data_IF_342226367586
#
_entry.id   IF_342226367586
#
_cell.length_a   1.000
_cell.length_b   1.000
_cell.length_c   1.000
_cell.angle_alpha   90.00
_cell.angle_beta   90.00
_cell.angle_gamma   90.00
#
_symmetry.space_group_name_H-M   'P 1'
#
loop_
_entity.id
_entity.type
_entity.pdbx_description
1 polymer ?
#
# COMPACT_ATOMS: atom_id res chain seq x y z
N UNK A 1 -6.83 -8.36 -30.21
CA UNK A 1 -5.12 -7.88 -30.43
C UNK A 1 -5.01 -6.91 -29.02
N UNK A 2 -4.26 -7.06 -28.16
CA UNK A 2 -4.17 -5.81 -27.52
C UNK A 2 -4.33 -4.54 -28.24
N UNK A 3 -4.47 -3.46 -27.48
CA UNK A 3 -4.30 -2.36 -28.18
C UNK A 3 -3.15 -1.92 -28.34
N UNK A 4 -2.50 -1.52 -29.95
CA UNK A 4 -0.94 -1.27 -29.53
C UNK A 4 -0.39 0.32 -28.94
N UNK A 5 -0.24 0.31 -27.78
CA UNK A 5 -0.16 1.29 -27.04
C UNK A 5 0.31 1.08 -25.68
N UNK A 6 1.96 0.54 -26.59
CA UNK A 6 2.62 0.38 -25.74
C UNK A 6 3.74 2.04 -25.45
N UNK A 7 4.68 2.36 -24.42
CA UNK A 7 5.36 3.48 -24.23
C UNK A 7 6.02 4.07 -25.92
N UNK A 8 6.14 3.68 -26.50
CA UNK A 8 6.81 3.62 -27.51
C UNK A 8 5.85 4.00 -28.53
N UNK A 9 4.84 3.35 -28.81
CA UNK A 9 3.79 4.00 -29.90
C UNK A 9 2.75 5.19 -29.22
N UNK A 10 2.72 5.42 -27.80
CA UNK A 10 2.91 6.86 -27.17
C UNK A 10 3.53 7.99 -27.22
N UNK A 11 4.69 7.74 -26.80
CA UNK A 11 6.09 8.51 -27.88
C UNK A 11 5.71 9.10 -28.59
N UNK A 12 5.41 8.11 -29.99
CA UNK A 12 4.86 8.30 -31.29
C UNK A 12 4.18 8.93 -31.46
N UNK A 13 2.73 8.80 -31.06
CA UNK A 13 1.65 9.65 -31.09
C UNK A 13 1.89 11.26 -30.64
N UNK A 14 2.73 10.84 -29.52
CA UNK A 14 2.68 12.96 -28.25
C UNK A 14 3.68 13.77 -29.62
N UNK A 15 4.53 12.94 -30.86
CA UNK A 15 5.87 13.65 -30.86
C UNK A 15 5.22 13.92 -32.16
N UNK A 16 4.59 13.25 -32.35
CA UNK A 16 3.64 13.26 -34.26
C UNK A 16 2.95 14.68 -34.66
N UNK A 17 1.82 14.62 -33.11
CA UNK A 17 0.75 15.53 -32.38
C UNK A 17 1.45 16.92 -32.32
N UNK A 18 2.75 16.55 -31.55
CA UNK A 18 3.50 18.02 -30.97
C UNK A 18 3.13 18.95 -31.65
N UNK A 19 3.46 20.41 -31.80
CA UNK A 19 3.51 21.69 -32.92
C UNK A 19 5.01 20.77 -33.52
N UNK A 20 5.75 20.43 -33.60
CA UNK A 20 7.25 19.99 -33.93
C UNK A 20 6.77 19.23 -35.40
N UNK A 21 6.15 18.35 -34.73
CA UNK A 21 5.93 17.01 -35.41
C UNK A 21 4.42 17.76 -36.86
N UNK A 22 3.94 18.32 -36.36
CA UNK A 22 2.63 19.32 -36.81
C UNK A 22 1.56 17.98 -37.75
N UNK A 23 1.73 17.09 -37.64
CA UNK A 23 0.40 16.10 -38.05
C UNK A 23 -0.61 16.07 -37.62
N UNK A 24 -1.65 16.13 -38.33
CA UNK A 24 -2.95 16.15 -37.89
C UNK A 24 -3.61 14.55 -37.23
N UNK A 25 -4.36 14.45 -36.55
CA UNK A 25 -4.82 13.29 -35.60
C UNK A 25 -5.40 12.34 -36.71
N UNK A 26 -5.74 12.61 -37.30
CA UNK A 26 -6.75 11.89 -39.07
C UNK A 26 -5.04 11.17 -39.61
N UNK A 27 -4.02 11.40 -39.90
CA UNK A 27 -2.80 11.17 -40.28
C UNK A 27 -2.46 10.53 -39.93
N UNK A 28 -2.28 10.50 -38.19
CA UNK A 28 -1.94 9.82 -37.19
C UNK A 28 -2.26 8.61 -37.08
N UNK A 29 -3.94 8.85 -36.98
CA UNK A 29 -4.50 7.31 -37.23
C UNK A 29 -4.68 6.15 -38.26
N UNK A 30 -3.97 7.39 -39.30
CA UNK A 30 -3.75 6.24 -40.60
C UNK A 30 -3.00 5.58 -40.40
N UNK A 31 -1.52 6.00 -40.11
CA UNK A 31 -0.32 5.13 -40.11
C UNK A 31 -0.19 4.50 -38.75
N UNK A 32 -0.87 4.68 -37.35
CA UNK A 32 -0.46 3.96 -36.32
C UNK A 32 -1.47 2.61 -36.01
N UNK A 33 -2.85 3.07 -36.98
CA UNK A 33 -4.01 2.41 -36.41
C UNK A 33 -4.64 2.36 -35.68
N UNK A 34 -5.05 3.50 -34.81
CA UNK A 34 -5.18 3.91 -33.67
C UNK A 34 -6.41 4.75 -33.72
N UNK A 35 -7.63 4.47 -32.82
CA UNK A 35 -8.77 5.34 -32.99
C UNK A 35 -8.53 7.40 -32.44
N UNK A 36 -8.43 7.76 -33.57
CA UNK A 36 -8.18 9.46 -33.01
C UNK A 36 -8.83 9.88 -31.87
N UNK A 37 -10.10 8.98 -31.12
CA UNK A 37 -10.11 9.25 -29.63
C UNK A 37 -8.82 9.26 -28.79
N UNK A 38 -8.95 8.08 -28.72
CA UNK A 38 -7.46 7.75 -28.11
C UNK A 38 -6.09 8.63 -28.39
N UNK A 39 -5.19 8.54 -29.65
CA UNK A 39 -4.90 9.76 -29.71
C UNK A 39 -4.87 10.99 -29.25
N UNK A 40 -6.07 11.51 -29.44
CA UNK A 40 -6.54 13.04 -28.33
C UNK A 40 -6.33 12.49 -26.96
N UNK A 41 -6.55 11.82 -26.56
CA UNK A 41 -6.58 10.89 -25.24
C UNK A 41 -5.03 10.96 -24.43
N UNK A 42 -4.27 10.30 -24.87
CA UNK A 42 -2.74 10.13 -24.65
C UNK A 42 -2.39 11.22 -24.78
N UNK A 43 -2.10 12.39 -25.98
CA UNK A 43 -2.07 13.54 -26.34
C UNK A 43 -2.21 14.50 -24.82
N UNK A 44 -3.76 14.68 -24.39
CA UNK A 44 -4.17 15.16 -23.48
C UNK A 44 -3.82 14.70 -22.09
N UNK A 45 -3.22 13.52 -21.76
CA UNK A 45 -3.08 12.79 -20.60
C UNK A 45 -1.09 13.39 -20.38
N UNK A 46 -0.63 13.58 -21.46
CA UNK A 46 0.96 13.86 -21.54
C UNK A 46 0.64 15.37 -21.30
N UNK A 47 -0.17 16.14 -22.07
CA UNK A 47 -0.24 17.65 -20.65
C UNK A 47 -0.45 17.59 -19.82
N UNK A 48 -1.42 17.33 -19.82
CA UNK A 48 -1.89 16.91 -18.29
C UNK A 48 -0.89 16.98 -17.24
N UNK A 49 0.36 16.25 -17.45
CA UNK A 49 1.52 15.58 -16.99
C UNK A 49 2.96 16.30 -17.02
N UNK A 50 2.68 17.57 -17.44
CA UNK A 50 3.56 18.30 -17.86
C UNK A 50 4.90 18.37 -19.41
N UNK A 51 4.12 18.12 -20.58
CA UNK A 51 4.77 17.58 -21.30
C UNK A 51 4.06 19.19 -21.63
N UNK A 52 4.88 20.05 -22.30
CA UNK A 52 4.91 21.60 -22.77
C UNK A 52 5.12 21.12 -24.60
N UNK A 53 3.79 21.11 -25.14
CA UNK A 53 4.32 21.38 -26.61
C UNK A 53 4.92 22.25 -27.28
N UNK A 54 4.53 23.63 -26.45
CA UNK A 54 5.52 24.91 -27.33
C UNK A 54 6.76 25.15 -26.74
N UNK A 55 6.89 24.32 -25.58
CA UNK A 55 8.50 24.70 -25.44
C UNK A 55 9.55 24.60 -26.03
N UNK A 56 10.96 25.22 -26.23
CA UNK A 56 12.32 25.49 -27.42
C UNK A 56 12.56 24.56 -27.64
N UNK A 57 12.16 23.43 -26.64
CA UNK A 57 12.84 22.32 -27.30
C UNK A 57 12.22 20.94 -26.65
N UNK A 58 11.97 19.96 -27.54
CA UNK A 58 10.99 18.93 -26.37
C UNK A 58 11.87 18.07 -25.70
N UNK A 59 10.83 18.29 -24.40
CA UNK A 59 11.24 16.70 -23.97
C UNK A 59 10.23 15.74 -23.57
N UNK A 60 10.82 14.60 -23.67
CA UNK A 60 9.90 13.17 -23.60
C UNK A 60 10.17 12.65 -22.43
N UNK A 61 9.77 12.60 -21.43
CA UNK A 61 10.00 11.54 -20.15
C UNK A 61 9.00 10.94 -20.60
N UNK A 62 9.48 9.36 -19.65
CA UNK A 62 8.10 8.50 -19.04
C UNK A 62 7.22 8.69 -18.69
N UNK A 63 7.25 9.79 -17.58
CA UNK A 63 6.31 9.95 -16.93
C UNK A 63 5.10 10.68 -17.30
N UNK A 64 5.21 11.33 -18.42
CA UNK A 64 4.70 11.84 -19.02
C UNK A 64 3.49 11.01 -19.84
N UNK A 65 4.27 9.42 -20.63
CA UNK A 65 3.39 8.35 -20.79
C UNK A 65 3.01 7.32 -20.33
N UNK A 66 3.17 6.90 -19.11
CA UNK A 66 2.93 5.81 -18.22
C UNK A 66 1.31 5.92 -17.49
N UNK A 67 1.28 4.59 -17.91
CA UNK A 67 -0.13 4.52 -16.89
C UNK A 67 0.20 4.90 -15.53
N UNK A 68 -0.89 5.74 -14.90
CA UNK A 68 -0.89 6.46 -13.92
C UNK A 68 -1.16 4.85 -12.52
N UNK A 69 -1.16 4.78 -11.30
CA UNK A 69 -1.34 3.87 -10.93
C UNK A 69 -3.02 3.64 -10.43
N UNK A 70 -3.30 2.83 -11.16
CA UNK A 70 -5.24 2.28 -11.00
C UNK A 70 -5.21 1.90 -9.39
N UNK A 71 -6.23 3.01 -8.79
CA UNK A 71 -6.66 2.86 -7.39
C UNK A 71 -7.52 1.93 -6.91
N UNK A 72 -7.96 1.28 -8.04
CA UNK A 72 -8.12 0.09 -7.39
C UNK A 72 -9.95 -0.23 -7.10
N UNK A 73 -10.42 -1.10 -6.24
CA UNK A 73 -11.68 -1.16 -5.27
C UNK A 73 -11.26 -0.85 -4.10
N UNK A 74 -11.39 -0.04 -2.69
CA UNK A 74 -10.78 0.35 -1.87
C UNK A 74 -10.85 -0.86 -0.84
N UNK A 75 -9.84 -1.10 0.17
CA UNK A 75 -9.69 -2.47 0.61
C UNK A 75 -10.94 -2.12 2.00
N UNK A 76 -12.14 -3.14 2.52
CA UNK A 76 -12.18 -3.27 3.78
C UNK A 76 -11.36 -3.49 4.64
N UNK A 77 -10.52 -3.20 4.33
CA UNK A 77 -9.65 -3.70 5.49
C UNK A 77 -8.67 -2.36 6.32
N UNK A 78 -8.98 -1.34 5.66
CA UNK A 78 -7.97 0.07 6.04
C UNK A 78 -9.69 0.77 7.43
N UNK A 79 -10.98 0.27 6.90
CA UNK A 79 -11.50 0.78 8.32
C UNK A 79 -11.34 -0.31 9.37
N UNK A 80 -11.25 -1.08 9.16
CA UNK A 80 -11.15 -2.43 10.66
C UNK A 80 -9.59 -2.37 11.11
N UNK A 81 -8.72 -2.12 10.44
CA UNK A 81 -7.08 -2.21 10.80
C UNK A 81 -6.98 -2.14 12.08
N UNK A 82 -6.87 -0.60 12.73
CA UNK A 82 -7.14 -0.10 13.69
C UNK A 82 -7.55 -0.72 15.05
N UNK A 83 -9.17 -0.89 14.61
CA UNK A 83 -9.87 -1.69 15.65
C UNK A 83 -9.90 -3.18 16.09
N UNK A 84 -9.09 -4.11 14.80
CA UNK A 84 -8.44 -5.62 14.96
C UNK A 84 -7.54 -5.58 15.73
N UNK A 85 -6.52 -3.73 15.76
CA UNK A 85 -4.62 -4.45 16.03
C UNK A 85 -5.29 -3.90 17.80
N UNK A 86 -6.27 -2.98 17.83
CA UNK A 86 -6.40 -2.95 19.76
C UNK A 86 -6.99 -3.98 20.20
N UNK A 87 -8.10 -4.69 19.60
CA UNK A 87 -8.39 -5.91 20.14
C UNK A 87 -7.46 -6.94 20.47
N UNK A 88 -6.11 -6.93 19.84
CA UNK A 88 -5.04 -8.14 20.02
C UNK A 88 -4.06 -7.33 20.98
N UNK A 89 -3.84 -6.28 21.20
CA UNK A 89 -2.99 -5.51 22.03
C UNK A 89 -3.35 -5.37 23.01
N UNK A 90 -4.97 -5.32 23.45
CA UNK A 90 -4.97 -5.05 25.09
C UNK A 90 -4.62 -5.78 25.73
N UNK A 91 -4.41 -7.19 26.03
CA UNK A 91 -4.07 -7.99 27.09
C UNK A 91 -3.37 -9.29 26.39
N UNK A 92 -2.98 -10.02 27.53
CA UNK A 92 -2.79 -11.01 27.12
C UNK A 92 -3.98 -12.40 26.30
N UNK A 93 -5.25 -12.12 26.83
CA UNK A 93 -5.93 -13.10 26.20
C UNK A 93 -6.45 -12.47 24.64
N UNK A 94 -6.48 -11.10 24.39
CA UNK A 94 -6.54 -10.19 23.31
C UNK A 94 -5.32 -11.22 22.25
N UNK A 95 -4.30 -11.65 22.64
CA UNK A 95 -3.11 -12.06 21.98
C UNK A 95 -3.35 -13.49 21.46
N UNK A 96 -4.63 -14.35 22.20
CA UNK A 96 -4.72 -15.60 22.11
C UNK A 96 -6.31 -15.66 21.64
N UNK A 97 -7.02 -14.88 21.06
CA UNK A 97 -8.52 -14.87 20.18
C UNK A 97 -7.76 -15.22 19.10
N UNK A 98 -9.00 -15.98 18.47
CA UNK A 98 -8.99 -16.21 16.69
C UNK A 98 -9.73 -15.18 16.29
N UNK A 99 -9.23 -15.21 14.75
CA UNK A 99 -9.57 -14.32 14.26
C UNK A 99 -11.59 -14.34 13.87
N UNK A 100 -11.80 -15.65 14.09
CA UNK A 100 -13.22 -15.51 14.49
C UNK A 100 -14.00 -14.46 15.70
N UNK A 101 -13.78 -14.86 16.12
CA UNK A 101 -13.83 -14.22 17.69
C UNK A 101 -13.71 -12.85 17.49
N UNK A 102 -12.48 -12.53 17.21
CA UNK A 102 -11.77 -10.96 16.54
C UNK A 102 -13.40 -10.22 15.51
N UNK A 103 -13.44 -10.98 14.99
CA UNK A 103 -14.57 -10.71 13.61
C UNK A 103 -16.13 -10.68 14.72
N UNK A 104 -16.20 -11.54 15.53
CA UNK A 104 -17.69 -11.31 16.12
C UNK A 104 -17.58 -9.83 17.09
N UNK A 105 -16.65 -10.00 17.38
CA UNK A 105 -16.22 -8.76 18.28
C UNK A 105 -16.57 -7.62 17.79
N UNK A 106 -15.71 -7.35 16.16
CA UNK A 106 -15.94 -6.24 15.29
C UNK A 106 -17.21 -6.03 14.84
N UNK A 107 -18.08 -7.03 14.60
CA UNK A 107 -19.54 -7.41 13.77
C UNK A 107 -20.44 -6.74 15.23
N UNK A 108 -20.32 -6.64 16.34
CA UNK A 108 -20.55 -6.08 17.42
C UNK A 108 -20.40 -4.77 17.64
N UNK A 109 -19.26 -4.41 17.22
CA UNK A 109 -19.46 -2.80 16.66
C UNK A 109 -19.78 -2.20 15.43
N UNK A 110 -20.65 -2.45 15.10
CA UNK A 110 -20.62 -2.67 13.23
C UNK A 110 -19.96 -3.21 12.08
N UNK A 111 -19.04 -3.37 12.54
CA UNK A 111 -17.86 -3.98 11.50
C UNK A 111 -18.22 -5.65 11.11
N UNK A 112 -19.18 -5.31 9.52
CA UNK A 112 -19.29 -6.26 8.88
C UNK A 112 -18.22 -7.10 8.24
N UNK A 113 -17.07 -8.05 8.69
CA UNK A 113 -16.05 -8.46 7.68
C UNK A 113 -15.43 -9.74 8.25
N UNK A 114 -15.32 -10.76 7.29
CA UNK A 114 -14.86 -12.32 7.63
C UNK A 114 -13.37 -12.11 8.37
N UNK A 115 -13.42 -13.50 9.10
CA UNK A 115 -12.18 -14.50 9.92
C UNK A 115 -10.98 -13.91 8.96
N UNK A 116 -11.39 -14.46 7.64
CA UNK A 116 -10.25 -14.03 6.18
C UNK A 116 -9.62 -12.76 6.51
N UNK A 117 -10.71 -11.67 6.62
CA UNK A 117 -10.05 -10.12 6.49
C UNK A 117 -9.38 -9.97 7.74
N UNK A 118 -9.76 -10.33 8.54
CA UNK A 118 -9.05 -10.12 9.95
C UNK A 118 -7.52 -10.83 9.97
N UNK A 119 -7.26 -12.08 9.49
CA UNK A 119 -6.51 -12.83 9.03
C UNK A 119 -5.37 -12.10 8.63
N UNK A 120 -5.98 -11.53 7.34
CA UNK A 120 -4.89 -10.75 6.43
C UNK A 120 -4.21 -9.48 6.72
N UNK A 121 -5.41 -8.75 7.76
CA UNK A 121 -5.26 -7.46 8.51
C UNK A 121 -3.78 -7.87 9.63
N UNK A 122 -3.61 -8.58 10.16
CA UNK A 122 -3.10 -8.95 11.30
C UNK A 122 -1.28 -9.79 10.46
N UNK A 123 -1.92 -10.35 9.29
CA UNK A 123 -0.41 -10.43 8.78
C UNK A 123 0.56 -9.19 7.59
N UNK A 124 -0.25 -8.59 7.68
CA UNK A 124 0.02 -7.23 6.97
C UNK A 124 0.65 -6.60 8.25
N UNK A 125 -0.16 -6.40 9.21
CA UNK A 125 0.70 -6.06 10.63
C UNK A 125 1.90 -6.62 11.11
N UNK A 126 2.45 -7.40 10.69
CA UNK A 126 3.44 -8.23 11.12
C UNK A 126 3.24 -9.63 12.23
N UNK A 127 1.97 -9.36 12.44
CA UNK A 127 1.54 -10.86 13.57
C UNK A 127 1.98 -12.53 12.93
N UNK A 128 2.47 -13.25 13.42
CA UNK A 128 2.22 -14.10 13.42
C UNK A 128 1.67 -15.26 14.84
N UNK A 129 1.15 -16.94 14.06
CA UNK A 129 0.55 -17.64 15.06
C UNK A 129 1.82 -17.88 16.16
N UNK A 130 2.14 -17.66 17.04
CA UNK A 130 2.88 -17.89 18.33
C UNK A 130 2.69 -18.96 19.44
N UNK A 131 3.17 -19.85 19.47
CA UNK A 131 2.99 -20.45 21.04
C UNK A 131 2.85 -19.65 22.52
N UNK A 132 1.77 -19.37 23.01
CA UNK A 132 2.02 -18.89 24.45
C UNK A 132 3.16 -19.12 25.38
N UNK A 133 3.82 -18.50 25.81
CA UNK A 133 4.68 -19.09 26.69
C UNK A 133 4.00 -18.69 28.04
N UNK A 134 4.52 -19.56 29.42
CA UNK A 134 3.60 -19.22 30.25
C UNK A 134 5.04 -19.41 31.16
N UNK A 135 4.90 -18.01 32.37
CA UNK A 135 6.00 -17.70 32.72
C UNK A 135 5.16 -17.82 34.34
N UNK A 136 5.75 -18.48 35.66
CA UNK A 136 4.84 -18.29 36.83
C UNK A 136 4.53 -16.67 36.94
N UNK A 137 3.58 -16.42 37.49
CA UNK A 137 3.65 -15.14 38.22
C UNK A 137 4.11 -14.79 39.17
N UNK A 138 5.18 -13.25 38.79
CA UNK A 138 5.73 -12.63 40.20
C UNK A 138 4.68 -11.61 40.71
N UNK A 139 4.61 -11.91 42.32
CA UNK A 139 3.65 -11.23 43.14
C UNK A 139 4.47 -9.35 42.89
N UNK A 140 3.85 -8.22 43.72
CA UNK A 140 4.41 -7.14 43.40
C UNK A 140 5.84 -6.66 44.51
N UNK A 141 5.90 -7.65 45.85
CA UNK A 141 6.97 -7.85 46.44
C UNK A 141 8.11 -8.41 45.82
N UNK A 142 7.61 -9.67 45.16
CA UNK A 142 8.84 -10.36 44.16
C UNK A 142 9.48 -9.28 43.39
N UNK A 143 8.85 -7.90 42.92
CA UNK A 143 9.18 -7.82 41.05
C UNK A 143 9.91 -6.70 41.74
N UNK A 144 9.56 -6.04 43.09
CA UNK A 144 10.43 -5.10 44.19
C UNK A 144 11.68 -5.85 44.09
N UNK A 145 11.83 -6.83 45.04
CA UNK A 145 12.98 -7.02 46.05
C UNK A 145 13.86 -7.75 44.40
N UNK A 146 13.59 -7.62 43.01
CA UNK A 146 14.25 -8.70 42.52
C UNK A 146 14.86 -7.43 41.55
N UNK A 147 14.13 -6.21 41.38
CA UNK A 147 14.72 -5.15 40.78
C UNK A 147 15.58 -4.21 41.78
N UNK A 148 15.54 -4.22 43.08
CA UNK A 148 16.16 -3.84 43.45
C UNK A 148 17.68 -4.54 43.83
N UNK A 149 17.54 -5.75 43.32
CA UNK A 149 18.63 -6.60 43.63
C UNK A 149 19.57 -6.12 42.55
N UNK A 150 18.96 -6.51 41.38
CA UNK A 150 19.19 -6.08 39.78
C UNK A 150 19.60 -4.42 39.95
N UNK A 151 19.43 -3.50 40.38
CA UNK A 151 19.62 -2.04 40.46
C UNK A 151 21.30 -2.28 41.52
N UNK A 152 21.07 -2.87 42.35
CA UNK A 152 22.29 -2.86 44.05
C UNK A 152 23.28 -3.57 43.15
N UNK A 153 23.19 -4.65 41.74
CA UNK A 153 24.51 -5.34 41.26
C UNK A 153 24.13 -5.40 39.73
N UNK A 154 24.11 -3.81 39.48
CA UNK A 154 23.81 -3.54 37.78
C UNK A 154 25.31 -3.69 36.76
N UNK A 155 26.34 -3.56 37.78
CA UNK A 155 27.59 -3.74 37.49
C UNK A 155 28.73 -4.83 38.10
N UNK A 156 28.28 -5.79 38.45
CA UNK A 156 28.30 -7.03 39.27
C UNK A 156 28.91 -8.18 37.67
N UNK A 157 30.27 -8.14 38.35
CA UNK A 157 31.16 -9.42 37.95
C UNK A 157 31.15 -10.62 38.14
N UNK A 158 31.90 -11.18 37.42
CA UNK A 158 32.29 -12.70 38.16
C UNK A 158 33.57 -12.09 38.86
N UNK A 159 34.46 -11.49 38.81
CA UNK A 159 35.48 -11.49 40.05
C UNK A 159 35.54 -10.23 40.93
N UNK A 160 34.31 -10.15 40.95
CA UNK A 160 33.64 -9.49 42.67
C UNK A 160 33.21 -10.83 43.66
#
# INVERSE_FOLDING_TARGET
MAPNTDLSTRALIVTLKSPFGGKSTAYIAAVTGISPRTIDSIYGRACQRGFEPNAPTIKLLPEYLEDAPRTGRPRKQEAVHEATLKKVRRDRYGREKSCADIAGDLSAQGYNVSSSTIWRVLRAAGYNKTKPTRKPGLTQKMRQERLEWCLAHRDWTLED
#
